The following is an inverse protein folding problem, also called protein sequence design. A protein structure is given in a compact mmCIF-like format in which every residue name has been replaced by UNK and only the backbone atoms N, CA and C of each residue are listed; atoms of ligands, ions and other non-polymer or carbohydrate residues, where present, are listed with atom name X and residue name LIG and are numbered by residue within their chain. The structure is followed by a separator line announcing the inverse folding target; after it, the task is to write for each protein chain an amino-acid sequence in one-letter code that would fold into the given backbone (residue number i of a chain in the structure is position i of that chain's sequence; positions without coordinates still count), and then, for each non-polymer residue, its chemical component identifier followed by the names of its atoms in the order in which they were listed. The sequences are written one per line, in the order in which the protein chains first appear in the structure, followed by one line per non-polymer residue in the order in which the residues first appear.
data_IF_140865732997
#
_entry.id   IF_140865732997
#
_cell.length_a   1.000
_cell.length_b   1.000
_cell.length_c   1.000
_cell.angle_alpha   90.00
_cell.angle_beta   90.00
_cell.angle_gamma   90.00
#
_symmetry.space_group_name_H-M   'P 1'
#
loop_
_entity.id
_entity.type
_entity.pdbx_description
1 polymer ?
#
# COMPACT_ATOMS: atom_id res chain seq x y z
N UNK A 1 -18.97 12.99 -9.56
CA UNK A 1 -19.31 12.17 -10.25
C UNK A 1 -20.48 12.47 -11.32
N UNK A 2 -21.70 13.08 -10.93
CA UNK A 2 -23.01 13.03 -11.74
C UNK A 2 -22.62 14.16 -12.79
N UNK A 3 -21.58 15.18 -12.45
CA UNK A 3 -21.07 16.59 -13.37
C UNK A 3 -20.18 15.59 -14.66
N UNK A 4 -19.12 14.83 -14.59
CA UNK A 4 -18.47 14.13 -15.64
C UNK A 4 -19.51 13.31 -16.03
N UNK A 5 -20.54 12.44 -15.56
CA UNK A 5 -21.24 12.13 -16.21
C UNK A 5 -22.14 12.57 -17.38
N UNK A 6 -22.73 14.13 -17.05
CA UNK A 6 -23.68 14.92 -17.46
C UNK A 6 -23.03 15.41 -18.85
N UNK A 7 -21.62 15.62 -18.42
CA UNK A 7 -20.41 15.87 -19.94
C UNK A 7 -20.01 14.90 -20.62
N UNK A 8 -20.73 13.40 -20.23
CA UNK A 8 -19.98 12.14 -21.37
C UNK A 8 -18.85 11.91 -21.13
N UNK A 9 -18.63 12.21 -19.78
CA UNK A 9 -17.33 11.70 -19.49
C UNK A 9 -17.14 10.41 -18.46
N UNK A 10 -16.73 9.05 -18.77
CA UNK A 10 -16.48 7.85 -18.19
C UNK A 10 -15.95 8.32 -17.02
N UNK A 11 -15.80 7.56 -15.78
CA UNK A 11 -14.56 7.63 -14.71
C UNK A 11 -14.27 6.16 -14.59
N UNK A 12 -12.86 6.13 -14.55
CA UNK A 12 -12.48 4.45 -14.15
C UNK A 12 -12.32 4.60 -12.73
N UNK A 13 -13.20 4.93 -11.73
CA UNK A 13 -12.59 4.54 -10.30
C UNK A 13 -13.89 4.06 -9.54
N UNK A 14 -13.66 3.45 -8.07
CA UNK A 14 -14.90 3.08 -7.55
C UNK A 14 -15.72 4.22 -7.03
N UNK A 15 -16.41 4.20 -6.59
CA UNK A 15 -17.91 5.03 -5.94
C UNK A 15 -17.02 5.63 -4.87
N UNK A 16 -17.62 6.93 -4.72
CA UNK A 16 -16.85 7.50 -3.73
C UNK A 16 -16.39 7.27 -2.41
N UNK A 17 -17.94 6.60 -1.63
CA UNK A 17 -17.74 5.95 -0.89
C UNK A 17 -16.47 5.03 -0.85
N UNK A 18 -16.57 4.14 -1.49
CA UNK A 18 -15.35 2.72 -1.79
C UNK A 18 -14.22 4.13 -1.34
N UNK A 19 -14.09 4.61 -2.15
CA UNK A 19 -12.43 5.45 -2.13
C UNK A 19 -12.04 6.05 -1.03
N UNK A 20 -13.75 6.93 -0.62
CA UNK A 20 -13.28 7.53 1.10
C UNK A 20 -12.92 6.82 2.05
N UNK A 21 -13.07 5.51 2.09
CA UNK A 21 -13.00 4.22 3.00
C UNK A 21 -11.70 3.94 2.82
N UNK A 22 -11.47 3.44 1.57
CA UNK A 22 -10.08 3.16 0.68
C UNK A 22 -8.78 3.68 1.50
N UNK A 23 -8.83 5.08 1.28
CA UNK A 23 -8.32 6.28 1.63
C UNK A 23 -7.91 6.25 2.97
N UNK A 24 -8.77 5.82 4.19
CA UNK A 24 -8.68 6.23 5.38
C UNK A 24 -8.75 5.09 5.89
N UNK A 25 -7.33 4.44 6.49
CA UNK A 25 -6.63 3.52 7.39
C UNK A 25 -7.36 2.49 8.21
N UNK A 26 -8.06 3.93 9.10
CA UNK A 26 -9.11 4.07 9.99
C UNK A 26 -10.19 2.95 10.15
N UNK A 27 -10.83 3.28 9.04
CA UNK A 27 -12.31 3.15 8.53
C UNK A 27 -11.86 2.20 8.09
N UNK A 28 -11.03 1.46 7.27
CA UNK A 28 -10.91 0.11 6.34
C UNK A 28 -11.17 -0.65 7.77
N UNK A 29 -9.89 -0.54 8.39
CA UNK A 29 -9.69 -1.64 9.09
C UNK A 29 -11.29 -1.99 10.37
N UNK A 30 -11.46 -1.01 10.86
CA UNK A 30 -13.39 -0.99 11.45
C UNK A 30 -13.85 -1.64 10.38
N UNK A 31 -14.26 -1.58 9.48
CA UNK A 31 -15.30 -1.90 8.37
C UNK A 31 -14.81 -3.35 8.30
N UNK A 32 -13.49 -4.26 8.09
CA UNK A 32 -13.05 -5.44 7.29
C UNK A 32 -13.28 -6.30 8.80
N UNK A 33 -12.47 -5.59 9.99
CA UNK A 33 -13.17 -6.30 11.51
C UNK A 33 -13.82 -6.49 11.98
N UNK A 34 -15.04 -5.89 11.28
CA UNK A 34 -16.50 -6.13 11.70
C UNK A 34 -17.29 -7.00 10.62
N UNK A 35 -16.71 -7.17 9.38
CA UNK A 35 -16.38 -8.32 8.83
C UNK A 35 -16.32 -9.60 8.52
N UNK A 36 -15.21 -9.40 9.90
CA UNK A 36 -14.39 -10.92 10.13
C UNK A 36 -13.35 -10.97 9.11
N UNK A 37 -12.85 -9.97 8.36
CA UNK A 37 -11.61 -10.17 7.82
C UNK A 37 -10.67 -9.72 8.24
N UNK A 38 -9.40 -10.86 8.99
CA UNK A 38 -8.34 -10.16 9.24
C UNK A 38 -7.55 -8.86 8.68
N UNK A 39 -7.27 -8.14 10.28
CA UNK A 39 -6.72 -6.99 9.97
C UNK A 39 -5.24 -6.97 10.69
N UNK A 40 -4.23 -5.80 10.75
CA UNK A 40 -3.22 -6.59 12.12
C UNK A 40 -3.96 -5.02 13.02
N UNK A 41 -3.22 -5.76 14.25
CA UNK A 41 -3.44 -4.78 15.66
C UNK A 41 -3.43 -3.69 15.55
N UNK A 42 -4.36 -2.55 15.72
CA UNK A 42 -4.02 -1.40 15.91
C UNK A 42 -5.04 -0.44 16.97
N UNK A 43 -4.26 0.68 16.99
CA UNK A 43 -4.55 1.63 18.18
C UNK A 43 -4.87 3.15 17.54
N UNK A 44 -5.73 3.73 17.39
CA UNK A 44 -6.34 5.14 17.18
C UNK A 44 -5.32 6.44 18.27
N UNK A 45 -5.16 7.03 17.49
CA UNK A 45 -4.34 7.94 18.12
C UNK A 45 -4.55 9.41 18.16
N UNK A 46 -5.04 10.32 19.04
CA UNK A 46 -5.77 11.80 18.87
C UNK A 46 -5.23 12.63 19.14
N UNK A 47 -4.39 11.93 20.46
CA UNK A 47 -3.68 12.98 21.66
C UNK A 47 -2.39 12.17 22.05
N UNK A 48 -1.56 13.32 22.41
CA UNK A 48 -0.47 12.67 23.13
C UNK A 48 -0.50 11.35 23.95
N UNK A 49 -1.47 11.74 24.48
CA UNK A 49 -1.92 10.64 25.52
C UNK A 49 -1.89 9.31 25.15
N UNK A 50 -3.06 9.76 23.82
CA UNK A 50 -2.85 8.18 23.47
C UNK A 50 -2.13 7.54 22.22
N UNK A 51 -0.85 8.35 21.84
CA UNK A 51 0.02 7.44 21.71
C UNK A 51 0.94 6.80 22.74
N UNK A 52 0.89 7.46 23.94
CA UNK A 52 1.84 7.29 24.76
C UNK A 52 0.93 5.31 25.79
N UNK A 53 -0.15 5.47 25.76
CA UNK A 53 -1.24 4.08 25.80
C UNK A 53 -1.56 3.13 24.92
N UNK A 54 -1.82 3.57 23.77
CA UNK A 54 -0.99 2.99 22.38
C UNK A 54 0.03 2.06 22.52
N UNK A 55 1.58 2.96 22.95
CA UNK A 55 2.66 2.16 22.67
C UNK A 55 2.26 0.72 23.29
N UNK A 56 2.01 1.10 25.04
CA UNK A 56 1.99 0.15 26.04
C UNK A 56 1.12 -0.70 25.83
N UNK A 57 0.33 -0.24 25.39
CA UNK A 57 -1.10 -1.61 24.72
C UNK A 57 -0.33 -2.28 23.37
N UNK A 58 0.24 -1.91 22.68
CA UNK A 58 0.94 -2.61 21.36
C UNK A 58 1.69 -3.30 21.60
N UNK A 59 2.49 -3.43 22.97
CA UNK A 59 3.42 -4.05 23.68
C UNK A 59 5.07 -3.48 23.39
N UNK A 60 4.88 -2.33 23.38
CA UNK A 60 5.98 -1.51 23.70
C UNK A 60 6.63 -1.37 25.06
N UNK A 61 7.61 -1.68 25.32
CA UNK A 61 9.33 -1.24 24.33
C UNK A 61 9.79 -3.14 24.06
N UNK A 62 8.79 -4.02 24.37
CA UNK A 62 9.10 -5.60 23.92
C UNK A 62 9.12 -5.90 22.71
N UNK A 63 8.24 -5.14 22.13
CA UNK A 63 7.89 -4.88 20.80
C UNK A 63 7.90 -3.68 19.79
N UNK A 64 8.19 -3.81 18.52
CA UNK A 64 8.46 -2.61 17.82
C UNK A 64 7.01 -2.19 17.48
N UNK A 65 6.66 -1.04 17.46
CA UNK A 65 5.50 -0.37 16.87
C UNK A 65 5.52 0.30 15.67
N UNK A 66 4.31 0.29 14.92
CA UNK A 66 4.62 1.25 14.07
C UNK A 66 3.03 2.50 13.85
N UNK A 67 3.94 4.10 13.64
CA UNK A 67 2.97 4.90 13.90
C UNK A 67 2.94 5.59 12.50
N UNK A 68 1.17 5.57 12.01
CA UNK A 68 0.62 6.14 10.85
C UNK A 68 0.29 7.39 10.70
N UNK A 69 -0.12 8.18 9.85
CA UNK A 69 -1.19 9.05 9.40
C UNK A 69 -1.76 7.94 8.64
N UNK A 70 -3.64 8.48 9.08
CA UNK A 70 -4.55 7.73 8.83
C UNK A 70 -4.85 7.33 7.39
N UNK A 71 -4.86 9.12 6.60
CA UNK A 71 -4.91 9.46 5.52
C UNK A 71 -3.82 9.35 4.70
N UNK A 72 -2.50 9.39 5.30
CA UNK A 72 -1.65 9.47 4.22
C UNK A 72 -1.12 7.84 3.38
N UNK A 73 -0.08 8.86 2.29
CA UNK A 73 0.41 7.99 1.32
C UNK A 73 1.58 7.93 1.03
N UNK A 74 1.98 7.08 0.16
CA UNK A 74 3.63 7.11 -0.13
C UNK A 74 4.35 7.36 0.99
N UNK A 75 4.11 6.33 2.00
CA UNK A 75 5.52 6.34 3.41
C UNK A 75 5.14 7.64 3.91
N UNK A 76 4.46 8.60 3.41
CA UNK A 76 4.29 10.18 4.31
C UNK A 76 3.93 9.29 5.90
N UNK A 77 4.40 10.12 7.11
CA UNK A 77 3.84 9.94 8.10
C UNK A 77 3.75 8.40 8.80
N UNK A 78 4.69 7.75 8.36
CA UNK A 78 4.41 6.80 8.52
C UNK A 78 6.39 6.72 9.59
N UNK A 79 6.42 5.66 11.03
CA UNK A 79 7.65 5.59 11.41
C UNK A 79 7.25 4.30 12.06
N UNK A 80 8.44 3.29 12.50
CA UNK A 80 8.87 2.34 13.13
C UNK A 80 9.60 2.74 14.23
N UNK A 81 8.91 2.60 15.66
CA UNK A 81 9.98 2.96 16.96
C UNK A 81 9.80 1.74 17.52
N UNK A 82 11.49 1.37 17.81
CA UNK A 82 12.21 -0.16 18.21
C UNK A 82 13.33 0.39 19.44
N UNK A 83 12.49 0.04 20.36
CA UNK A 83 13.47 0.31 21.49
C UNK A 83 14.70 -0.57 21.60
N UNK A 84 15.03 -1.32 20.63
CA UNK A 84 16.62 -1.85 20.33
C UNK A 84 17.26 -1.13 19.43
N UNK A 85 16.55 -0.09 18.93
CA UNK A 85 17.64 0.48 17.78
C UNK A 85 17.82 2.61 18.96
N UNK A 86 19.01 2.56 19.15
CA UNK A 86 19.06 3.35 20.17
C UNK A 86 19.22 4.74 18.96
N UNK A 87 19.02 6.08 19.41
CA UNK A 87 19.34 7.38 19.03
C UNK A 87 20.67 7.22 17.78
N UNK A 88 21.55 7.14 18.69
CA UNK A 88 23.17 7.02 18.34
C UNK A 88 23.13 5.89 16.72
N UNK A 89 22.11 4.43 16.63
CA UNK A 89 22.56 4.34 16.05
C UNK A 89 21.70 3.92 14.86
N UNK A 90 20.54 5.44 15.19
CA UNK A 90 19.79 5.50 14.41
C UNK A 90 20.85 6.22 13.10
N UNK A 91 21.27 7.57 14.10
CA UNK A 91 21.99 8.43 13.29
C UNK A 91 23.29 8.08 12.61
N UNK A 92 23.78 7.16 12.95
CA UNK A 92 25.14 6.75 12.66
C UNK A 92 25.08 5.37 11.52
N UNK A 93 23.83 4.89 11.50
CA UNK A 93 23.78 3.20 10.48
C UNK A 93 22.32 3.42 9.52
N UNK A 94 21.38 4.73 10.42
CA UNK A 94 20.22 4.68 8.78
C UNK A 94 20.67 5.57 8.25
N UNK A 95 20.04 5.47 6.87
CA UNK A 95 20.28 6.75 5.85
C UNK A 95 19.07 7.29 6.36
N UNK A 96 19.04 8.60 6.08
CA UNK A 96 18.19 10.00 6.60
C UNK A 96 16.68 9.54 6.02
N UNK A 97 16.44 8.81 5.33
CA UNK A 97 14.78 8.32 4.50
C UNK A 97 14.86 6.90 4.96
N UNK A 98 14.92 6.34 6.45
CA UNK A 98 14.62 5.48 7.05
C UNK A 98 13.44 5.78 7.61
N UNK A 99 12.60 4.84 7.97
CA UNK A 99 11.60 4.84 8.89
C UNK A 99 11.49 4.26 10.34
N UNK A 100 12.77 4.07 10.97
CA UNK A 100 12.76 4.18 12.00
C UNK A 100 13.32 5.78 13.02
N UNK A 101 12.60 5.68 14.28
CA UNK A 101 12.47 7.33 15.10
C UNK A 101 13.13 5.89 16.49
N UNK A 102 13.58 7.11 16.86
CA UNK A 102 13.09 6.65 18.73
C UNK A 102 11.82 7.11 19.11
N UNK A 103 11.68 6.66 20.60
CA UNK A 103 10.40 7.04 20.93
C UNK A 103 9.89 8.28 21.87
N UNK A 104 11.22 8.83 22.40
CA UNK A 104 11.49 10.32 22.64
C UNK A 104 11.18 11.30 21.57
N UNK A 105 12.31 10.81 20.52
CA UNK A 105 11.95 11.58 19.24
C UNK A 105 10.33 11.90 18.72
N UNK A 106 9.50 10.75 18.75
CA UNK A 106 8.47 10.46 18.26
C UNK A 106 7.47 11.34 19.05
N UNK A 107 7.92 11.45 20.99
CA UNK A 107 7.13 12.24 21.36
C UNK A 107 7.19 13.61 21.54
N UNK A 108 8.31 13.82 21.54
CA UNK A 108 8.92 15.14 21.10
C UNK A 108 8.40 15.97 20.09
N UNK A 109 8.12 15.32 18.34
CA UNK A 109 7.67 15.74 17.58
C UNK A 109 6.10 16.02 17.75
N UNK A 110 5.57 14.93 18.44
CA UNK A 110 3.88 14.66 18.69
C UNK A 110 3.67 15.74 20.00
N UNK A 111 4.30 16.36 20.64
CA UNK A 111 4.36 17.38 21.41
C UNK A 111 4.46 19.12 20.91
N UNK A 112 4.86 19.56 19.61
CA UNK A 112 4.95 20.34 18.65
C UNK A 112 3.64 20.80 18.31
N UNK A 113 2.29 20.54 18.61
CA UNK A 113 1.00 20.88 18.01
C UNK A 113 0.44 20.77 18.83
N UNK A 114 -0.64 21.56 18.97
CA UNK A 114 -1.68 21.14 20.06
C UNK A 114 -2.93 20.45 19.35
N UNK A 115 -2.99 20.05 18.24
CA UNK A 115 -4.10 19.00 17.73
C UNK A 115 -3.45 18.14 16.42
N UNK A 116 -3.23 16.57 16.86
CA UNK A 116 -2.70 15.87 15.99
C UNK A 116 -3.84 15.72 14.86
N UNK A 117 -2.54 15.39 13.61
CA UNK A 117 -3.70 14.82 12.94
C UNK A 117 -4.48 13.51 12.83
N UNK A 118 -5.44 12.77 12.33
CA UNK A 118 -5.47 11.35 12.44
C UNK A 118 -4.26 10.73 12.38
N UNK A 119 -3.88 9.70 13.66
CA UNK A 119 -2.98 8.91 13.21
C UNK A 119 -3.19 7.42 14.16
N UNK A 120 -2.88 6.77 13.87
CA UNK A 120 -2.96 5.06 14.63
C UNK A 120 -0.95 4.33 14.74
N UNK A 121 -1.64 4.13 15.58
CA UNK A 121 -0.44 2.54 16.05
C UNK A 121 -0.70 1.72 15.17
N UNK A 122 0.06 0.42 14.76
CA UNK A 122 -0.23 -0.42 14.10
C UNK A 122 0.72 -1.39 14.71
N UNK A 123 0.56 -2.86 14.53
CA UNK A 123 1.54 -3.70 14.48
C UNK A 123 2.79 -3.63 14.16
N UNK A 124 3.74 -4.01 14.05
CA UNK A 124 5.09 -4.34 13.23
C UNK A 124 4.76 -5.93 12.30
N UNK A 125 4.96 -5.53 11.40
CA UNK A 125 5.15 -6.45 10.12
C UNK A 125 6.41 -6.68 9.70
N UNK A 126 7.52 -7.62 10.24
CA UNK A 126 9.15 -7.88 9.95
C UNK A 126 9.29 -8.41 8.60
N UNK A 127 8.37 -8.98 7.82
CA UNK A 127 8.07 -9.50 6.52
C UNK A 127 8.33 -8.59 5.39
N UNK A 128 8.72 -9.54 4.50
CA UNK A 128 8.04 -8.64 2.96
C UNK A 128 6.86 -8.40 2.14
N UNK A 129 6.28 -6.91 2.00
CA UNK A 129 5.80 -6.58 0.73
C UNK A 129 5.24 -7.61 0.33
N UNK A 130 4.03 -7.91 -0.21
CA UNK A 130 2.81 -8.96 -1.08
C UNK A 130 1.79 -7.89 -1.96
N UNK A 131 1.77 -7.40 -2.74
CA UNK A 131 0.93 -6.96 -3.36
C UNK A 131 -0.01 -7.47 -4.56
N UNK A 132 -0.97 -7.14 -4.22
CA UNK A 132 -2.51 -7.85 -5.07
C UNK A 132 -2.88 -6.50 -5.96
N UNK A 133 -2.62 -6.74 -7.40
CA UNK A 133 -3.63 -5.39 -8.45
C UNK A 133 -4.47 -6.33 -8.88
N UNK A 134 -6.23 -5.28 -9.28
CA UNK A 134 -6.53 -6.28 -9.68
C UNK A 134 -7.39 -5.08 -10.68
N UNK A 135 -8.17 -6.19 -11.88
CA UNK A 135 -9.84 -5.13 -11.97
C UNK A 135 -11.12 -5.92 -11.67
N UNK A 136 -11.54 -4.91 -10.90
CA UNK A 136 -13.31 -5.25 -10.60
C UNK A 136 -14.02 -4.93 -11.10
N UNK A 137 -15.45 -5.11 -11.08
CA UNK A 137 -16.81 -4.74 -11.50
C UNK A 137 -17.80 -5.18 -10.56
N UNK A 138 -17.97 -4.07 -9.96
CA UNK A 138 -19.39 -3.22 -9.65
C UNK A 138 -18.97 -4.49 -8.15
N UNK A 139 -18.21 -4.48 -7.42
CA UNK A 139 -17.89 -5.44 -6.34
C UNK A 139 -17.53 -7.31 -6.62
N UNK A 140 -17.51 -7.63 -7.86
CA UNK A 140 -16.88 -8.61 -8.61
C UNK A 140 -14.94 -8.23 -8.71
N UNK A 141 -14.06 -9.43 -8.67
CA UNK A 141 -12.79 -9.30 -9.09
C UNK A 141 -13.13 -10.36 -10.70
N UNK A 142 -12.75 -9.31 -11.55
CA UNK A 142 -12.65 -9.90 -12.76
C UNK A 142 -10.99 -10.52 -13.04
N UNK A 143 -10.28 -9.82 -12.76
CA UNK A 143 -9.02 -10.52 -12.53
C UNK A 143 -8.16 -9.52 -11.35
N UNK A 144 -7.45 -10.96 -11.10
CA UNK A 144 -6.18 -10.48 -9.71
C UNK A 144 -5.29 -11.16 -9.93
N UNK A 145 -3.55 -10.07 -9.97
CA UNK A 145 -2.12 -10.54 -10.16
C UNK A 145 -1.86 -10.76 -8.62
N UNK A 146 -0.36 -11.07 -8.49
CA UNK A 146 0.12 -11.39 -7.01
C UNK A 146 1.26 -11.10 -7.71
N UNK A 147 2.20 -10.22 -6.61
CA UNK A 147 3.78 -10.00 -6.76
C UNK A 147 3.86 -9.85 -4.86
N UNK A 148 5.36 -10.91 -5.25
CA UNK A 148 6.10 -10.68 -4.40
C UNK A 148 7.27 -9.26 -3.88
N UNK A 149 7.54 -8.30 -3.38
CA UNK A 149 8.27 -6.58 -3.80
C UNK A 149 9.82 -7.39 -2.57
N UNK A 150 10.37 -7.78 -3.66
CA UNK A 150 11.95 -8.31 -2.96
C UNK A 150 12.63 -8.02 -2.76
N UNK A 151 12.93 -6.31 -3.13
CA UNK A 151 13.59 -5.03 -2.95
C UNK A 151 12.45 -3.87 -3.24
N UNK A 152 12.48 -2.79 -2.39
CA UNK A 152 11.28 -1.82 -2.28
C UNK A 152 12.34 -0.76 -2.01
N UNK A 153 12.15 0.59 -2.15
CA UNK A 153 12.82 2.11 -2.32
C UNK A 153 11.92 2.71 -2.55
N UNK A 154 12.01 3.63 -1.03
CA UNK A 154 10.84 4.54 -0.58
C UNK A 154 8.82 4.14 -0.97
N UNK A 155 8.79 2.68 -0.94
CA UNK A 155 7.52 2.42 -0.89
C UNK A 155 7.37 1.95 -2.31
N UNK A 156 8.22 1.77 -3.83
CA UNK A 156 8.58 1.66 -4.55
C UNK A 156 8.92 0.43 -5.15
N UNK A 157 8.49 -0.62 -4.93
CA UNK A 157 9.14 -1.92 -5.65
C UNK A 157 10.94 -1.52 -6.70
N UNK A 158 12.02 -2.14 -6.31
CA UNK A 158 12.79 -2.26 -7.36
C UNK A 158 12.80 -3.85 -8.04
N UNK A 159 12.64 -4.61 -6.63
CA UNK A 159 12.30 -6.36 -7.79
C UNK A 159 11.16 -6.43 -7.26
N UNK A 160 10.53 -7.18 -8.21
CA UNK A 160 9.20 -7.89 -7.72
C UNK A 160 9.01 -9.28 -8.59
N UNK A 161 8.79 -10.18 -8.36
CA UNK A 161 8.41 -11.82 -9.00
C UNK A 161 6.78 -11.96 -8.56
N UNK A 162 6.17 -12.22 -9.84
CA UNK A 162 4.93 -12.65 -9.60
C UNK A 162 4.57 -13.93 -8.81
N UNK A 163 3.83 -14.03 -7.68
CA UNK A 163 3.88 -14.83 -7.54
C UNK A 163 2.06 -15.14 -6.74
N UNK A 164 1.72 -16.18 -6.32
CA UNK A 164 -0.08 -16.50 -6.24
C UNK A 164 0.13 -16.77 -4.89
N UNK A 165 -0.45 -16.10 -3.95
CA UNK A 165 -1.18 -16.70 -2.72
C UNK A 165 -2.57 -16.50 -2.36
N UNK A 166 -3.14 -17.93 -2.08
CA UNK A 166 -4.57 -17.98 -1.98
C UNK A 166 -5.40 -17.54 -0.77
N UNK A 167 -4.67 -16.64 -0.05
CA UNK A 167 -5.23 -16.15 0.82
C UNK A 167 -5.43 -14.53 0.76
N UNK A 168 -4.43 -14.04 0.26
CA UNK A 168 -4.37 -12.54 -0.46
C UNK A 168 -5.61 -12.62 -1.32
N UNK A 169 -5.84 -13.63 -2.15
CA UNK A 169 -6.63 -13.41 -3.39
C UNK A 169 -7.69 -13.08 -2.73
N UNK A 170 -8.32 -14.43 -1.17
CA UNK A 170 -9.34 -14.21 -0.95
C UNK A 170 -9.79 -13.02 -0.80
N UNK A 171 -9.03 -12.76 0.64
CA UNK A 171 -9.00 -11.09 0.85
C UNK A 171 -9.61 -10.31 0.07
N UNK A 172 -8.99 -10.20 -1.24
CA UNK A 172 -9.03 -9.18 -2.19
C UNK A 172 -10.49 -9.52 -2.53
N UNK A 173 -10.87 -10.50 -2.46
CA UNK A 173 -12.51 -10.90 -3.28
C UNK A 173 -13.55 -10.65 -2.25
N UNK A 174 -12.99 -10.83 -0.78
CA UNK A 174 -13.87 -10.26 0.16
C UNK A 174 -14.16 -8.81 0.53
N UNK A 175 -12.91 -8.04 -0.07
CA UNK A 175 -13.30 -6.87 0.20
C UNK A 175 -13.66 -6.16 -0.79
N UNK A 176 -13.48 -6.34 -2.37
CA UNK A 176 -13.98 -6.07 -3.22
C UNK A 176 -15.67 -5.85 -3.22
N UNK A 177 -15.87 -7.13 -2.88
CA UNK A 177 -17.56 -7.13 -2.35
C UNK A 177 -17.94 -6.71 -1.46
N UNK A 178 -17.44 -6.62 -0.15
CA UNK A 178 -17.75 -5.50 0.85
C UNK A 178 -17.97 -4.39 0.18
N UNK A 179 -16.99 -3.48 -0.20
CA UNK A 179 -16.76 -2.27 -0.59
C UNK A 179 -17.47 -1.70 -1.57
N UNK A 180 -18.22 -2.46 -2.79
CA UNK A 180 -18.68 -2.49 -3.63
C UNK A 180 -17.40 -1.87 -4.73
N UNK A 181 -15.99 -2.13 -5.04
CA UNK A 181 -15.09 -1.71 -5.75
C UNK A 181 -15.16 -1.64 -7.68
N UNK A 182 -15.03 -0.55 -7.59
CA UNK A 182 -14.76 -1.18 -9.27
C UNK A 182 -13.74 -0.33 -9.72
N UNK A 183 -13.48 -0.92 -11.14
CA UNK A 183 -11.85 -0.52 -11.58
C UNK A 183 -10.74 -1.39 -11.32
N UNK A 184 -10.03 -0.41 -11.49
CA UNK A 184 -8.45 -1.36 -10.96
C UNK A 184 -7.95 -0.58 -9.59
N UNK A 185 -7.85 -1.44 -8.92
CA UNK A 185 -7.27 -1.72 -7.17
C UNK A 185 -6.14 -2.38 -7.01
N UNK A 186 -5.27 -1.61 -6.30
CA UNK A 186 -4.38 -2.50 -5.53
C UNK A 186 -4.54 -2.82 -3.78
N UNK A 187 -3.80 -3.56 -3.24
CA UNK A 187 -3.63 -4.18 -2.36
C UNK A 187 -2.16 -4.93 -1.98
N UNK A 188 -1.78 -3.96 -0.94
CA UNK A 188 -0.40 -3.96 -0.21
C UNK A 188 -1.09 -5.05 1.40
N UNK A 189 -0.49 -6.28 1.29
CA UNK A 189 0.16 -6.92 2.71
C UNK A 189 1.53 -6.80 2.84
N UNK A 190 1.57 -7.16 3.82
CA UNK A 190 2.79 -7.22 4.45
C UNK A 190 3.02 -8.87 5.08
N UNK A 191 4.12 -9.27 5.50
CA UNK A 191 4.13 -10.80 5.53
C UNK A 191 4.09 -10.52 7.15
N UNK A 192 3.65 -11.45 7.95
CA UNK A 192 3.62 -11.32 9.72
C UNK A 192 4.66 -12.92 9.82
N UNK A 193 5.24 -12.50 10.61
CA UNK A 193 6.61 -13.44 11.48
C UNK A 193 6.06 -15.08 11.38
N UNK A 194 4.90 -15.30 11.13
CA UNK A 194 4.61 -16.93 10.16
C UNK A 194 4.54 -17.42 8.61
N UNK A 195 4.57 -15.83 7.75
CA UNK A 195 4.60 -15.76 6.75
C UNK A 195 3.08 -15.59 6.38
N UNK A 196 2.43 -15.52 6.99
CA UNK A 196 0.56 -15.12 6.68
C UNK A 196 0.70 -13.49 6.39
N UNK A 197 -0.12 -13.63 5.04
CA UNK A 197 -0.10 -12.21 4.30
C UNK A 197 -1.14 -11.38 5.03
N UNK A 198 -1.03 -10.36 5.49
CA UNK A 198 -2.01 -9.48 6.15
C UNK A 198 -1.99 -8.29 5.43
N UNK A 199 -3.28 -7.79 5.26
CA UNK A 199 -3.78 -6.33 4.47
C UNK A 199 -3.24 -5.20 5.27
N UNK A 200 -2.51 -4.41 4.83
CA UNK A 200 -2.17 -3.17 5.13
C UNK A 200 -2.37 -1.57 4.54
N UNK A 201 -2.70 -2.22 3.79
CA UNK A 201 -2.98 -0.56 2.96
C UNK A 201 -4.43 -1.46 1.74
N UNK A 202 -5.36 -0.37 1.02
CA UNK A 202 -5.99 -0.51 -0.36
C UNK A 202 -6.00 0.75 -1.26
N UNK A 203 -5.33 0.58 -1.89
CA UNK A 203 -5.24 1.88 -3.40
C UNK A 203 -6.46 1.52 -4.41
N UNK A 204 -7.69 2.53 -4.03
CA UNK A 204 -8.09 2.49 -5.31
C UNK A 204 -8.00 2.95 -6.96
N UNK A 205 -6.64 2.44 -7.18
CA UNK A 205 -6.23 3.19 -8.14
C UNK A 205 -4.98 1.96 -8.67
N UNK A 206 -4.37 2.37 -9.94
CA UNK A 206 -3.25 1.37 -10.01
C UNK A 206 -2.08 1.35 -9.33
N UNK A 207 -0.95 0.51 -9.22
CA UNK A 207 0.03 0.95 -8.61
C UNK A 207 1.04 0.77 -9.48
N UNK A 208 1.83 1.43 -8.61
CA UNK A 208 3.12 2.13 -9.64
C UNK A 208 4.38 0.80 -9.97
N UNK A 209 3.82 0.00 -9.67
CA UNK A 209 4.56 -1.46 -10.37
C UNK A 209 3.87 -2.19 -11.32
N UNK A 210 2.57 -2.11 -11.74
CA UNK A 210 1.58 -2.27 -12.45
C UNK A 210 2.20 -3.49 -13.82
N UNK A 211 3.34 -2.48 -14.26
CA UNK A 211 4.19 -2.86 -15.57
C UNK A 211 4.54 -4.36 -15.83
N UNK A 212 5.32 -4.59 -14.34
CA UNK A 212 5.22 -6.43 -14.57
C UNK A 212 4.17 -7.48 -13.98
N UNK A 213 3.08 -6.70 -14.07
CA UNK A 213 1.78 -7.63 -14.30
C UNK A 213 1.25 -7.76 -15.68
N UNK A 214 1.40 -6.44 -16.27
CA UNK A 214 1.52 -6.70 -18.35
C UNK A 214 2.24 -7.54 -19.07
N UNK A 215 3.62 -7.52 -18.33
CA UNK A 215 4.86 -8.00 -19.10
C UNK A 215 4.48 -9.40 -18.12
N UNK A 216 3.85 -9.80 -17.20
CA UNK A 216 3.20 -11.09 -17.04
C UNK A 216 2.05 -11.82 -18.02
N UNK A 217 1.70 -11.02 -18.37
CA UNK A 217 0.50 -11.67 -19.37
C UNK A 217 -0.65 -10.97 -19.33
N UNK A 218 -1.29 -10.33 -18.01
CA UNK A 218 -2.28 -9.48 -17.51
C UNK A 218 -2.35 -7.69 -17.49
N UNK A 219 -2.84 -7.44 -18.83
CA UNK A 219 -2.04 -6.06 -18.96
C UNK A 219 -3.84 -5.09 -18.24
N UNK A 220 -3.83 -5.06 -17.07
CA UNK A 220 -4.91 -4.40 -16.42
C UNK A 220 -5.45 -2.83 -16.35
N UNK A 221 -4.73 -2.13 -17.24
CA UNK A 221 -4.97 -0.97 -17.65
C UNK A 221 -5.56 -0.77 -19.09
N UNK A 222 -5.18 -1.73 -20.03
CA UNK A 222 -5.62 -2.04 -21.12
C UNK A 222 -7.30 -3.22 -21.09
N UNK A 223 -7.18 -4.01 -19.96
CA UNK A 223 -8.36 -4.80 -19.76
C UNK A 223 -9.41 -3.74 -19.40
N UNK A 224 -9.38 -2.72 -18.59
CA UNK A 224 -10.28 -1.74 -18.14
C UNK A 224 -10.63 -1.02 -19.14
N UNK A 225 -9.94 -0.57 -20.40
CA UNK A 225 -10.18 0.50 -21.09
C UNK A 225 -11.35 -0.32 -22.27
N UNK A 226 -10.86 -1.75 -22.21
CA UNK A 226 -11.98 -2.64 -22.88
C UNK A 226 -13.32 -2.90 -22.54
N UNK A 227 -13.08 -2.87 -20.78
CA UNK A 227 -14.08 -3.09 -19.76
C UNK A 227 -15.20 -1.88 -20.08
N UNK A 228 -14.95 -0.50 -20.18
CA UNK A 228 -15.66 0.35 -20.14
C UNK A 228 -16.24 1.02 -21.55
N UNK A 229 -15.65 0.32 -22.80
CA UNK A 229 -15.83 0.28 -23.72
C UNK A 229 -16.69 -0.94 -24.20
N UNK A 230 -17.37 -1.53 -23.10
CA UNK A 230 -18.46 -2.83 -23.69
C UNK A 230 -17.78 -4.43 -23.94
N UNK A 231 -16.41 -3.71 -24.40
CA UNK A 231 -15.86 -5.26 -24.91
C UNK A 231 -15.62 -5.91 -24.58
N UNK A 232 -15.65 -7.45 -25.37
CA UNK A 232 -15.46 -8.58 -25.12
C UNK A 232 -13.85 -8.83 -24.22
N UNK A 233 -14.06 -9.63 -22.96
CA UNK A 233 -12.73 -9.67 -22.10
C UNK A 233 -12.27 -11.02 -22.15
N UNK A 234 -10.74 -10.40 -22.40
CA UNK A 234 -10.17 -11.92 -22.69
C UNK A 234 -9.79 -13.01 -22.05
N UNK A 235 -9.87 -14.12 -21.81
CA UNK A 235 -9.48 -15.12 -20.70
C UNK A 235 -7.92 -15.14 -20.46
N UNK A 236 -7.65 -14.69 -20.01
CA UNK A 236 -5.70 -14.70 -20.01
C UNK A 236 -5.59 -15.04 -18.38
N UNK A 237 -4.22 -15.38 -18.11
CA UNK A 237 -3.68 -16.46 -17.32
C UNK A 237 -2.07 -15.63 -16.62
N UNK A 238 -2.09 -15.42 -15.68
CA UNK A 238 -0.74 -14.53 -14.78
C UNK A 238 0.72 -15.78 -15.03
N UNK A 239 1.24 -15.57 -16.31
CA UNK A 239 2.96 -16.17 -15.81
C UNK A 239 3.98 -15.90 -14.82
N UNK A 240 3.23 -16.66 -14.02
CA UNK A 240 3.71 -16.63 -12.35
C UNK A 240 5.23 -16.74 -12.49
N UNK A 241 6.31 -16.38 -11.63
CA UNK A 241 7.75 -16.39 -11.64
C UNK A 241 8.24 -15.36 -12.63
N UNK A 242 7.43 -14.55 -13.12
CA UNK A 242 7.55 -13.32 -14.02
C UNK A 242 8.22 -12.56 -13.01
N UNK A 243 9.43 -11.57 -13.46
CA UNK A 243 10.60 -10.85 -12.93
C UNK A 243 10.76 -9.42 -13.22
N UNK A 244 10.33 -8.67 -12.31
CA UNK A 244 11.12 -7.33 -12.33
C UNK A 244 12.12 -6.88 -12.13
N UNK A 245 13.28 -6.10 -12.11
CA UNK A 245 14.09 -5.65 -11.78
C UNK A 245 14.38 -3.88 -12.59
N UNK A 246 13.96 -3.14 -11.73
CA UNK A 246 14.34 -1.38 -12.53
C UNK A 246 15.88 -0.90 -12.49
N UNK A 247 16.29 -0.27 -13.09
CA UNK A 247 17.40 -0.38 -13.91
C UNK A 247 17.46 1.44 -13.70
N UNK A 248 18.95 2.46 -13.28
CA UNK A 248 18.96 3.68 -13.96
C UNK A 248 19.61 3.33 -15.31
N UNK A 249 19.02 4.36 -16.05
CA UNK A 249 20.15 4.69 -17.26
C UNK A 249 20.55 6.15 -17.14
N UNK A 250 21.58 6.22 -17.08
CA UNK A 250 22.32 7.87 -17.32
C UNK A 250 22.75 7.88 -19.14
N UNK A 251 22.10 9.26 -19.26
CA UNK A 251 22.43 9.78 -20.72
C UNK A 251 23.20 11.12 -20.57
N UNK A 252 24.13 11.62 -21.38
CA UNK A 252 24.56 12.67 -21.10
C UNK A 252 24.54 13.50 -22.23
N UNK A 253 24.41 14.71 -22.15
CA UNK A 253 24.20 15.64 -23.26
C UNK A 253 25.23 16.74 -23.21
N UNK A 254 25.75 17.58 -24.42
CA UNK A 254 26.35 18.58 -24.31
C UNK A 254 25.94 19.99 -23.90
N UNK A 255 26.55 21.16 -23.85
CA UNK A 255 25.98 22.08 -23.65
C UNK A 255 24.84 22.50 -24.38
N UNK A 256 24.49 21.98 -25.60
CA UNK A 256 23.62 22.12 -26.68
C UNK A 256 22.30 21.32 -26.48
N UNK A 257 22.52 20.38 -25.44
CA UNK A 257 21.40 19.34 -25.44
C UNK A 257 21.48 18.21 -26.11
N UNK A 258 22.52 18.24 -26.99
CA UNK A 258 22.63 16.93 -27.80
C UNK A 258 23.24 15.26 -27.40
N UNK A 259 22.87 14.35 -27.56
CA UNK A 259 23.59 13.28 -26.87
C UNK A 259 24.66 13.17 -27.09
N UNK A 260 25.53 12.81 -26.30
CA UNK A 260 26.90 12.50 -26.18
C UNK A 260 26.40 10.71 -26.38
N UNK A 261 27.49 10.45 -27.60
CA UNK A 261 27.50 9.01 -28.02
C UNK A 261 28.88 8.69 -27.45
N UNK A 262 29.03 7.61 -26.60
CA UNK A 262 30.53 6.96 -26.23
C UNK A 262 30.90 5.37 -26.56
#
# INVERSE_FOLDING_TARGET
WDDFKLLGVTLSVSNSNSVNVANNKLKTYQMLAEAGIPVPEYYPVHTVNDFVEGCKYMGYPQKPVCLKIVNGSGSRGVRIIDANKSRYQLFAHEKPNSFYTSYDDMLSILKEVDVLDELMLVEFMPGNEYTVDLLAHKGTVIYQVGRENVVSLMSIAQESVLAYDRQAYKICSDVVRLMHMDGNVGFAFLRSADGTAVLMDISPRLTATVSVIAAGGVNLPYLRIKQLLGEPLPHVSPQFGTRMKRRYLEYFTNSEGELIKF
#
